data_IF_941449030776
#
_entry.id   IF_941449030776
#
_cell.length_a   1.000
_cell.length_b   1.000
_cell.length_c   1.000
_cell.angle_alpha   90.00
_cell.angle_beta   90.00
_cell.angle_gamma   90.00
#
_symmetry.space_group_name_H-M   'P 1'
#
loop_
_entity.id
_entity.type
_entity.pdbx_description
1 polymer ?
#
# COMPACT_ATOMS: atom_id res chain seq x y z
N UNK A 1 10.71 2.57 -15.47
CA UNK A 1 10.05 0.95 -15.25
C UNK A 1 10.92 0.70 -14.08
N UNK A 2 9.54 -0.44 -13.64
CA UNK A 2 10.55 -1.41 -12.35
C UNK A 2 11.26 -2.15 -13.23
N UNK A 3 12.20 -2.42 -12.66
CA UNK A 3 13.19 -3.44 -13.27
C UNK A 3 13.03 -4.84 -12.45
N UNK A 4 11.65 -5.16 -11.69
CA UNK A 4 11.54 -6.71 -10.99
C UNK A 4 12.36 -6.40 -10.07
N UNK A 5 12.01 -7.77 -9.40
CA UNK A 5 12.14 -8.28 -8.10
C UNK A 5 13.74 -9.19 -7.84
N UNK A 6 14.15 -9.94 -8.99
CA UNK A 6 15.76 -10.35 -9.26
C UNK A 6 16.69 -9.43 -9.37
N UNK A 7 16.44 -8.57 -10.16
CA UNK A 7 17.15 -7.05 -10.00
C UNK A 7 17.45 -6.30 -9.07
N UNK A 8 16.35 -6.39 -8.54
CA UNK A 8 16.25 -5.57 -6.94
C UNK A 8 17.26 -6.00 -6.02
N UNK A 9 17.11 -7.32 -6.03
CA UNK A 9 17.52 -8.12 -4.97
C UNK A 9 18.74 -8.60 -5.21
N UNK A 10 19.47 -8.52 -6.59
CA UNK A 10 20.81 -8.67 -7.06
C UNK A 10 21.45 -7.29 -7.20
N UNK A 11 20.65 -6.35 -7.89
CA UNK A 11 21.51 -4.43 -8.08
C UNK A 11 20.99 -3.57 -7.16
N UNK A 12 20.02 -3.58 -6.33
CA UNK A 12 19.57 -2.50 -6.14
C UNK A 12 19.56 -2.90 -4.37
N UNK A 13 19.24 -3.63 -3.51
CA UNK A 13 19.53 -3.83 -2.67
C UNK A 13 20.96 -3.71 -1.80
N UNK A 14 22.24 -4.18 -2.63
CA UNK A 14 23.09 -4.04 -1.94
C UNK A 14 23.64 -2.80 -2.01
N UNK A 15 23.31 -1.99 -2.86
CA UNK A 15 23.48 -0.59 -2.95
C UNK A 15 23.15 0.49 -1.70
N UNK A 16 21.47 0.47 -1.92
CA UNK A 16 20.88 0.50 -0.10
C UNK A 16 21.32 0.24 0.89
N UNK A 17 22.17 -0.68 0.90
CA UNK A 17 22.57 -1.31 1.96
C UNK A 17 23.43 -0.53 2.53
N UNK A 18 24.51 -0.24 1.45
CA UNK A 18 26.21 0.16 1.61
C UNK A 18 25.50 1.62 2.06
N UNK A 19 24.83 2.41 1.21
CA UNK A 19 24.50 4.16 1.55
C UNK A 19 24.12 4.08 2.69
N UNK A 20 22.84 3.27 3.06
CA UNK A 20 22.27 3.55 4.04
C UNK A 20 21.95 2.38 5.39
N UNK A 21 23.01 1.64 5.67
CA UNK A 21 23.45 0.76 6.29
C UNK A 21 22.32 0.17 7.70
N UNK A 22 22.31 1.67 8.53
CA UNK A 22 21.65 1.11 9.79
C UNK A 22 20.18 2.17 9.57
N UNK A 23 19.51 2.28 8.27
CA UNK A 23 18.58 2.76 7.81
C UNK A 23 17.09 1.17 7.88
N UNK A 24 16.22 1.39 8.97
CA UNK A 24 14.84 0.40 8.19
C UNK A 24 14.25 0.37 6.75
N UNK A 25 14.57 -0.62 6.10
CA UNK A 25 14.52 -0.97 4.95
C UNK A 25 12.95 -1.65 4.82
N UNK A 26 11.63 -1.03 4.43
CA UNK A 26 10.60 -1.84 4.05
C UNK A 26 9.96 -1.79 2.62
N UNK A 27 10.70 -2.79 2.00
CA UNK A 27 10.18 -3.22 0.80
C UNK A 27 8.31 -2.93 0.14
N UNK A 28 8.31 -2.28 -0.40
CA UNK A 28 6.62 -2.26 -1.37
C UNK A 28 6.75 -2.77 -2.35
N UNK A 29 5.68 -3.62 -2.29
CA UNK A 29 5.75 -4.81 -3.61
C UNK A 29 3.94 -4.47 -4.11
N UNK A 30 3.90 -5.12 -5.14
CA UNK A 30 2.54 -5.83 -6.08
C UNK A 30 2.41 -6.55 -6.62
N UNK A 31 1.67 -7.20 -6.58
CA UNK A 31 1.14 -8.91 -7.47
C UNK A 31 -0.03 -8.72 -8.18
N UNK A 32 0.06 -9.64 -9.38
CA UNK A 32 -1.02 -9.75 -10.02
C UNK A 32 -2.17 -11.16 -9.51
N UNK A 33 -1.67 -12.08 -8.95
CA UNK A 33 -2.53 -13.10 -7.82
C UNK A 33 -2.34 -13.03 -6.58
N UNK A 34 -3.06 -13.77 -5.75
CA UNK A 34 -2.65 -14.01 -4.59
C UNK A 34 -1.32 -14.88 -4.51
N UNK A 35 -1.28 -15.79 -5.11
CA UNK A 35 0.10 -16.78 -5.73
C UNK A 35 1.11 -16.05 -5.78
N UNK A 36 1.23 -15.04 -6.26
CA UNK A 36 2.25 -14.16 -6.44
C UNK A 36 2.35 -13.08 -5.32
N UNK A 37 2.30 -12.87 -4.81
CA UNK A 37 2.18 -12.05 -3.36
C UNK A 37 2.73 -13.19 -2.85
N UNK A 38 2.19 -14.26 -2.11
CA UNK A 38 3.19 -15.15 -1.77
C UNK A 38 4.45 -15.43 -2.07
N UNK A 39 4.94 -15.36 -3.11
CA UNK A 39 6.28 -15.75 -4.12
C UNK A 39 6.79 -14.79 -3.90
N UNK A 40 6.68 -13.31 -3.95
CA UNK A 40 7.28 -12.23 -3.80
C UNK A 40 7.82 -12.06 -2.50
N UNK A 41 6.66 -12.12 -1.43
CA UNK A 41 7.07 -12.25 -0.23
C UNK A 41 7.99 -13.31 0.16
N UNK A 42 7.83 -14.23 0.13
CA UNK A 42 8.80 -15.46 0.00
C UNK A 42 10.61 -14.72 -0.57
N UNK A 43 10.50 -14.23 -1.59
CA UNK A 43 11.58 -13.57 -2.77
C UNK A 43 12.55 -12.48 -1.50
N UNK A 44 11.48 -11.60 -0.79
CA UNK A 44 12.03 -10.37 0.11
C UNK A 44 12.08 -11.03 1.10
N UNK A 45 11.99 -12.05 1.95
CA UNK A 45 12.30 -12.78 3.35
C UNK A 45 13.98 -13.01 3.34
N UNK A 46 14.77 -11.77 2.98
CA UNK A 46 16.26 -11.80 3.00
C UNK A 46 16.75 -11.04 3.60
N UNK A 47 18.19 -11.22 3.83
CA UNK A 47 19.10 -10.08 4.49
C UNK A 47 18.51 -8.73 3.81
N UNK A 48 18.76 -7.37 5.15
CA UNK A 48 18.49 -6.12 3.90
C UNK A 48 17.54 -5.78 3.71
N UNK A 49 16.47 -6.12 4.19
CA UNK A 49 15.01 -6.25 3.98
C UNK A 49 14.55 -6.43 4.98
N UNK A 50 13.62 -5.01 6.06
CA UNK A 50 13.71 -4.97 7.52
C UNK A 50 11.97 -5.61 7.74
N UNK A 51 10.92 -5.10 6.37
CA UNK A 51 9.45 -5.53 6.64
C UNK A 51 9.36 -5.50 5.31
N UNK A 52 7.93 -5.31 4.69
CA UNK A 52 7.43 -5.89 3.46
C UNK A 52 5.76 -4.99 3.44
N UNK A 53 5.77 -4.29 2.62
CA UNK A 53 4.79 -3.16 2.62
C UNK A 53 3.73 -3.76 1.44
N UNK A 54 2.74 -4.47 1.60
CA UNK A 54 1.60 -4.55 0.67
C UNK A 54 0.88 -3.68 -0.10
N UNK A 55 1.29 -3.61 -1.76
CA UNK A 55 0.38 -2.76 -1.85
C UNK A 55 -0.90 -3.67 -2.94
N UNK A 56 -2.19 -4.02 -1.95
CA UNK A 56 -3.28 -4.53 -2.55
C UNK A 56 -4.12 -3.48 -3.79
N UNK A 57 -3.70 -2.07 -3.72
CA UNK A 57 -4.40 -1.28 -4.39
C UNK A 57 -4.40 -1.50 -6.16
N UNK A 58 -3.35 -1.87 -6.75
CA UNK A 58 -2.68 -1.70 -8.17
C UNK A 58 -4.02 -2.51 -9.08
N UNK A 59 -4.18 -1.29 -9.50
CA UNK A 59 -5.45 -1.57 -10.63
C UNK A 59 -5.15 -2.86 -11.97
N UNK A 60 -4.36 -3.28 -11.83
CA UNK A 60 -3.96 -3.85 -13.36
C UNK A 60 -4.19 -5.82 -12.83
N UNK A 61 -5.06 -6.13 -12.35
CA UNK A 61 -5.54 -7.76 -12.43
C UNK A 61 -5.81 -8.08 -13.54
N UNK A 62 -5.47 -8.48 -14.63
CA UNK A 62 -5.59 -9.33 -15.78
C UNK A 62 -6.78 -10.33 -15.69
N UNK A 63 -6.63 -11.11 -14.32
CA UNK A 63 -7.30 -11.94 -14.74
C UNK A 63 -8.51 -11.84 -13.17
N UNK A 64 -9.90 -12.07 -13.82
CA UNK A 64 -10.93 -12.07 -13.01
C UNK A 64 -11.59 -10.91 -12.38
N UNK A 65 -11.08 -10.25 -12.83
CA UNK A 65 -11.73 -8.79 -12.23
C UNK A 65 -12.04 -8.54 -10.71
N UNK A 66 -11.17 -9.12 -9.97
CA UNK A 66 -11.18 -8.86 -8.52
C UNK A 66 -10.07 -8.14 -7.93
N UNK A 67 -10.36 -6.87 -7.67
CA UNK A 67 -9.67 -5.56 -7.24
C UNK A 67 -9.34 -6.32 -5.72
N UNK A 68 -8.20 -6.47 -5.31
CA UNK A 68 -7.82 -6.82 -3.95
C UNK A 68 -8.10 -5.74 -2.97
N UNK A 69 -8.08 -4.45 -3.52
CA UNK A 69 -8.13 -3.31 -2.48
C UNK A 69 -9.44 -2.81 -2.22
N UNK A 70 -10.60 -3.43 -2.58
CA UNK A 70 -12.13 -3.32 -2.38
C UNK A 70 -12.66 -3.88 -2.02
N UNK A 71 -12.10 -5.77 -2.05
CA UNK A 71 -12.97 -6.38 -1.85
C UNK A 71 -12.27 -7.01 -0.56
N UNK A 72 -12.85 -7.10 0.72
CA UNK A 72 -12.31 -7.69 2.36
C UNK A 72 -11.63 -9.02 1.85
N UNK A 73 -12.13 -10.22 1.50
CA UNK A 73 -12.19 -11.51 1.71
C UNK A 73 -10.47 -11.62 0.51
N UNK A 74 -10.70 -10.70 -0.45
CA UNK A 74 -9.40 -10.72 -1.60
C UNK A 74 -8.27 -10.00 -0.72
N UNK A 75 -8.35 -9.05 0.18
CA UNK A 75 -7.22 -8.65 0.74
C UNK A 75 -6.77 -9.59 1.57
N UNK A 76 -7.79 -10.09 2.82
CA UNK A 76 -7.53 -10.84 3.39
C UNK A 76 -6.67 -12.21 2.80
N UNK A 77 -7.14 -12.98 1.85
CA UNK A 77 -6.26 -13.74 0.97
C UNK A 77 -4.89 -13.75 0.85
N UNK A 78 -4.92 -12.48 0.41
CA UNK A 78 -3.23 -11.78 0.02
C UNK A 78 -2.47 -11.68 1.49
N UNK A 79 -3.11 -11.69 2.36
CA UNK A 79 -2.60 -11.29 3.31
C UNK A 79 -1.86 -12.00 4.69
N UNK A 80 -3.01 -13.08 4.07
CA UNK A 80 -2.67 -14.57 4.71
C UNK A 80 -1.50 -15.43 3.83
N UNK A 81 -1.31 -14.91 2.46
CA UNK A 81 -0.25 -16.13 1.60
C UNK A 81 0.77 -14.98 2.03
N UNK A 82 1.28 -13.61 1.74
CA UNK A 82 2.00 -12.85 2.40
C UNK A 82 2.44 -13.41 3.56
N UNK A 83 1.64 -13.66 4.81
CA UNK A 83 1.92 -13.84 6.39
C UNK A 83 2.86 -15.00 6.51
N UNK A 84 2.12 -16.25 5.12
CA UNK A 84 2.70 -17.65 5.15
C UNK A 84 3.59 -17.49 4.22
N UNK A 85 4.67 -16.38 3.87
CA UNK A 85 5.53 -17.17 2.88
C UNK A 85 6.78 -15.57 3.76
N UNK A 86 6.79 -15.40 4.50
CA UNK A 86 7.79 -14.22 5.21
C UNK A 86 7.78 -14.42 6.75
N UNK A 87 8.97 -14.02 7.76
CA UNK A 87 8.82 -14.10 8.69
C UNK A 87 9.05 -12.13 9.11
N UNK A 88 9.05 -11.72 7.92
CA UNK A 88 9.22 -10.11 7.94
C UNK A 88 7.85 -9.35 8.88
N UNK A 89 8.09 -8.24 9.46
CA UNK A 89 6.83 -7.36 9.47
C UNK A 89 6.04 -7.50 8.17
N UNK A 90 4.56 -7.32 7.96
CA UNK A 90 3.67 -7.30 7.40
C UNK A 90 2.94 -6.42 7.18
N UNK A 91 3.03 -5.30 6.61
CA UNK A 91 2.39 -3.87 6.26
C UNK A 91 1.31 -3.59 5.33
N UNK A 92 -0.01 -3.69 5.70
CA UNK A 92 -1.02 -3.91 4.38
C UNK A 92 -1.04 -2.79 3.96
N UNK A 93 -1.02 -2.09 2.57
CA UNK A 93 -1.36 -0.67 2.14
C UNK A 93 -3.17 -0.65 1.58
N UNK A 94 -3.77 0.02 2.07
CA UNK A 94 -5.28 -0.08 1.94
C UNK A 94 -5.39 1.10 0.91
N UNK A 95 -6.89 1.30 0.01
CA UNK A 95 -6.98 1.52 -1.06
C UNK A 95 -7.91 2.47 -0.29
N UNK A 96 -8.25 3.89 -0.48
CA UNK A 96 -8.93 4.92 -0.11
C UNK A 96 -10.57 4.86 -1.08
N UNK A 97 -10.75 4.06 -2.06
CA UNK A 97 -11.34 3.87 -2.92
C UNK A 97 -12.48 2.77 -2.71
N UNK A 98 -13.05 2.98 -1.68
CA UNK A 98 -14.25 2.19 -1.11
C UNK A 98 -15.38 2.82 -0.11
N UNK A 99 -16.41 2.57 0.36
CA UNK A 99 -17.38 3.09 0.81
C UNK A 99 -16.93 3.23 2.63
N UNK A 100 -16.16 2.14 3.02
CA UNK A 100 -16.05 1.72 4.41
C UNK A 100 -14.85 1.41 4.59
N UNK A 101 -13.58 1.80 4.79
CA UNK A 101 -12.46 1.53 5.00
C UNK A 101 -12.04 0.54 6.52
N UNK A 102 -12.63 0.64 7.43
CA UNK A 102 -13.07 -0.05 8.54
C UNK A 102 -12.91 -1.35 8.04
N UNK A 103 -14.07 -1.96 6.87
CA UNK A 103 -13.85 -3.20 6.64
C UNK A 103 -13.11 -4.01 6.40
N UNK A 104 -11.95 -3.35 5.53
CA UNK A 104 -10.99 -3.61 5.00
C UNK A 104 -9.73 -3.85 5.94
N UNK A 105 -9.95 -2.67 6.79
CA UNK A 105 -8.56 -2.31 7.93
C UNK A 105 -8.64 -3.89 9.02
N UNK A 106 -9.87 -4.27 9.38
CA UNK A 106 -10.66 -5.54 10.13
C UNK A 106 -10.15 -6.53 9.07
N UNK A 107 -10.43 -6.97 8.01
CA UNK A 107 -10.12 -8.30 6.88
C UNK A 107 -8.53 -8.75 6.82
N UNK A 108 -7.78 -7.42 6.89
CA UNK A 108 -6.30 -7.79 7.17
C UNK A 108 -5.70 -8.05 8.12
N UNK A 109 -6.22 -6.97 9.37
CA UNK A 109 -5.73 -7.50 10.97
C UNK A 109 -6.13 -8.80 11.08
N UNK A 110 -7.35 -9.26 11.09
CA UNK A 110 -7.85 -10.86 11.34
C UNK A 110 -6.88 -12.01 10.73
N UNK A 111 -6.50 -11.52 8.97
CA UNK A 111 -5.76 -12.36 8.26
C UNK A 111 -4.03 -11.86 8.88
N UNK A 112 -3.74 -11.79 9.90
CA UNK A 112 -2.45 -11.59 10.32
C UNK A 112 -1.58 -10.38 9.89
N UNK A 113 -1.81 -9.62 9.54
CA UNK A 113 -1.01 -7.89 9.48
C UNK A 113 -0.38 -7.50 10.14
N UNK A 114 0.76 -7.04 10.44
CA UNK A 114 1.22 -6.53 11.71
C UNK A 114 1.36 -5.11 12.08
N UNK A 115 0.51 -4.23 10.63
CA UNK A 115 0.26 -2.92 10.65
C UNK A 115 -0.22 -2.70 9.07
N UNK A 116 -1.08 -1.62 9.59
CA UNK A 116 -1.82 -0.98 7.76
C UNK A 116 -1.13 0.07 7.86
N UNK A 117 -1.05 0.60 6.77
CA UNK A 117 -0.56 1.71 5.71
C UNK A 117 -2.02 2.28 4.95
N UNK A 118 -2.06 3.51 5.20
CA UNK A 118 -3.35 4.50 4.44
C UNK A 118 -2.56 6.18 4.57
N UNK A 119 -3.10 6.27 3.37
CA UNK A 119 -3.88 5.97 2.05
C UNK A 119 -3.35 5.67 0.53
N UNK A 120 -3.96 4.74 -0.03
CA UNK A 120 -3.03 4.64 -1.50
C UNK A 120 -3.98 5.88 -2.56
N UNK A 121 -3.89 6.49 -3.27
CA UNK A 121 -4.26 7.60 -4.18
C UNK A 121 -5.66 6.72 -4.30
N UNK A 122 -6.50 8.75 -4.44
CA UNK A 122 -7.63 8.32 -4.72
C UNK A 122 -8.16 8.76 -6.42
N UNK A 123 -8.73 7.82 -6.89
CA UNK A 123 -9.02 7.20 -8.59
C UNK A 123 -9.39 8.91 -8.99
N UNK A 124 -8.92 9.36 -9.92
CA UNK A 124 -9.06 10.51 -10.65
C UNK A 124 -9.10 10.68 -12.12
N UNK A 125 -9.52 11.38 -12.91
CA UNK A 125 -9.40 12.19 -13.87
C UNK A 125 -9.85 13.69 -14.40
N UNK A 126 -8.66 14.00 -15.37
CA UNK A 126 -8.49 14.99 -16.25
C UNK A 126 -9.29 14.77 -17.88
N UNK A 127 -10.08 16.05 -18.44
CA UNK A 127 -10.45 16.36 -19.69
C UNK A 127 -10.00 16.90 -20.37
N UNK A 128 -8.93 16.75 -21.26
CA UNK A 128 -8.48 17.66 -22.02
C UNK A 128 -10.03 18.17 -23.15
N UNK A 129 -10.08 19.50 -22.40
CA UNK A 129 -11.09 19.87 -22.87
C UNK A 129 -10.99 20.96 -24.92
N UNK A 130 -9.44 20.77 -24.86
CA UNK A 130 -9.08 21.58 -26.54
C UNK A 130 -9.27 20.03 -27.31
N UNK A 131 -8.84 18.90 -26.99
CA UNK A 131 -8.32 17.36 -27.44
C UNK A 131 -10.04 16.96 -27.30
N UNK A 132 -10.49 17.07 -26.12
CA UNK A 132 -12.09 16.08 -26.40
C UNK A 132 -11.64 15.07 -26.05
N UNK A 133 -10.70 14.78 -25.00
CA UNK A 133 -10.26 13.57 -25.15
C UNK A 133 -9.80 13.32 -23.35
N UNK A 134 -9.46 12.47 -22.73
CA UNK A 134 -8.77 12.17 -21.48
C UNK A 134 -7.18 12.42 -21.48
N UNK A 135 -6.81 13.22 -20.69
CA UNK A 135 -5.15 13.34 -20.60
C UNK A 135 -4.77 12.41 -20.35
N UNK A 136 -4.80 11.59 -19.36
CA UNK A 136 -3.98 10.51 -19.12
C UNK A 136 -3.90 9.31 -20.18
N UNK A 137 -3.28 8.62 -20.66
CA UNK A 137 -3.73 7.37 -21.42
C UNK A 137 -4.04 6.26 -21.09
N UNK A 138 -4.00 6.28 -19.46
CA UNK A 138 -4.91 4.70 -19.36
C UNK A 138 -6.56 5.68 -18.38
N UNK A 139 -6.49 6.49 -18.92
CA UNK A 139 -8.50 7.76 -18.87
C UNK A 139 -7.98 7.95 -17.43
N UNK A 140 -8.21 7.41 -16.13
CA UNK A 140 -7.92 7.37 -15.03
C UNK A 140 -6.66 7.53 -14.31
N UNK A 141 -6.12 8.20 -13.22
CA UNK A 141 -4.64 7.81 -12.20
C UNK A 141 -5.50 8.25 -10.96
N UNK A 142 -4.02 8.35 -9.91
CA UNK A 142 -4.15 8.66 -9.14
C UNK A 142 -4.27 10.13 -8.30
N UNK A 143 -4.93 10.10 -8.17
CA UNK A 143 -4.58 11.78 -7.10
C UNK A 143 -3.82 11.67 -5.36
N UNK A 144 -3.04 11.92 -5.82
CA UNK A 144 -2.46 12.64 -4.68
C UNK A 144 -1.87 14.27 -4.25
N UNK A 145 -1.08 14.41 -3.19
CA UNK A 145 -0.31 15.55 -2.64
C UNK A 145 -1.54 16.20 -1.68
N UNK A 146 -1.69 17.66 -1.48
CA UNK A 146 -2.15 18.26 -0.08
C UNK A 146 -3.63 17.76 -0.29
N UNK A 147 -4.48 18.11 -1.23
CA UNK A 147 -5.85 18.18 -1.82
C UNK A 147 -6.30 16.75 -1.11
N UNK A 148 -5.92 15.63 -1.01
CA UNK A 148 -5.96 14.32 -0.24
C UNK A 148 -5.80 13.91 1.22
N UNK A 149 -5.26 15.18 2.27
CA UNK A 149 -4.86 14.93 3.23
C UNK A 149 -6.38 14.88 4.71
N UNK A 150 -7.18 15.39 4.12
CA UNK A 150 -8.49 15.56 5.04
C UNK A 150 -9.10 14.44 5.06
N UNK A 151 -9.14 13.23 3.96
CA UNK A 151 -9.48 12.22 3.58
C UNK A 151 -8.84 11.39 4.06
N UNK A 152 -7.72 11.33 4.32
CA UNK A 152 -6.62 10.79 4.57
C UNK A 152 -6.63 10.60 6.05
N UNK A 153 -6.36 11.51 6.99
CA UNK A 153 -6.54 12.09 7.78
C UNK A 153 -7.95 11.27 8.80
N UNK A 154 -9.21 11.93 7.98
CA UNK A 154 -10.96 10.82 8.47
C UNK A 154 -10.82 9.25 8.36
N UNK A 155 -9.83 9.08 7.38
CA UNK A 155 -9.75 7.60 7.52
C UNK A 155 -8.71 6.77 8.20
N UNK A 156 -7.69 7.50 8.51
CA UNK A 156 -6.56 6.89 9.66
C UNK A 156 -7.27 7.04 10.99
N UNK A 157 -8.61 8.01 11.28
CA UNK A 157 -8.73 8.40 12.56
C UNK A 157 -10.02 7.47 12.48
N UNK A 158 -10.76 6.49 11.67
CA UNK A 158 -11.66 5.53 11.51
C UNK A 158 -10.82 4.69 11.59
N UNK A 159 -9.76 4.14 10.96
CA UNK A 159 -9.14 2.82 11.40
C UNK A 159 -8.64 3.21 12.21
N UNK A 160 -8.17 3.82 13.13
CA UNK A 160 -7.30 3.57 14.14
C UNK A 160 -8.42 3.20 15.41
N UNK A 161 -9.97 3.50 15.33
CA UNK A 161 -10.77 2.96 16.31
C UNK A 161 -11.93 1.45 15.59
N UNK A 162 -11.08 1.19 15.12
CA UNK A 162 -11.20 -0.16 14.24
C UNK A 162 -10.58 -1.29 14.69
N UNK A 163 -9.24 -1.33 14.24
CA UNK A 163 -8.36 -2.19 14.95
C UNK A 163 -7.27 -1.85 15.80
N UNK A 164 -6.47 -2.76 16.14
CA UNK A 164 -5.18 -2.65 17.39
C UNK A 164 -3.89 -2.54 17.04
N UNK A 165 -3.37 -2.69 15.43
CA UNK A 165 -2.61 -3.18 15.22
C UNK A 165 -1.70 -1.22 14.59
N UNK A 166 -0.37 -1.04 14.72
CA UNK A 166 0.09 0.22 14.76
C UNK A 166 -0.82 0.43 12.97
N UNK A 167 -0.69 2.20 12.62
CA UNK A 167 -1.14 2.43 11.86
C UNK A 167 -0.08 3.51 11.19
N UNK A 168 0.28 3.23 9.87
CA UNK A 168 1.33 4.03 9.10
C UNK A 168 0.38 5.56 8.15
N UNK A 169 0.47 6.78 8.51
CA UNK A 169 -0.45 7.37 8.12
C UNK A 169 0.20 8.37 6.84
N UNK A 170 -0.65 8.13 6.09
CA UNK A 170 0.03 8.32 4.41
C UNK A 170 -1.37 9.55 3.69
N UNK A 171 -0.21 10.29 2.53
CA UNK A 171 -1.11 11.34 2.01
C UNK A 171 -1.58 12.68 2.07
N UNK A 172 -0.58 13.78 1.36
CA UNK A 172 -0.85 15.06 1.49
C UNK A 172 -0.21 15.74 2.52
N UNK A 173 0.87 15.04 3.53
CA UNK A 173 2.04 15.69 4.39
C UNK A 173 2.36 16.63 3.38
N UNK A 174 2.88 18.19 4.19
CA UNK A 174 3.48 18.68 3.45
C UNK A 174 4.49 19.80 4.45
N UNK A 175 4.03 19.50 5.84
CA UNK A 175 4.75 20.27 6.94
C UNK A 175 4.65 19.31 8.06
N UNK A 176 5.48 19.55 9.59
CA UNK A 176 5.56 19.53 10.27
C UNK A 176 3.66 18.76 11.00
N UNK A 177 2.96 19.93 11.21
CA UNK A 177 1.83 20.05 11.81
C UNK A 177 0.80 19.20 10.83
N UNK A 178 1.26 19.16 9.73
CA UNK A 178 0.55 18.09 9.17
C UNK A 178 0.61 16.26 9.12
N UNK A 179 1.74 15.77 9.58
CA UNK A 179 2.38 14.85 10.64
C UNK A 179 2.24 14.71 11.93
N UNK A 180 1.59 15.89 12.71
CA UNK A 180 1.38 16.00 13.66
C UNK A 180 -0.50 15.34 13.79
N UNK A 181 -1.19 16.11 12.81
CA UNK A 181 -2.68 15.85 12.71
C UNK A 181 -2.93 14.24 12.34
N UNK A 182 -2.12 13.74 11.91
CA UNK A 182 -2.00 12.28 11.60
C UNK A 182 -1.51 11.42 12.92
N UNK A 183 -0.97 11.65 13.76
CA UNK A 183 -0.67 11.39 14.81
C UNK A 183 -1.57 11.29 15.86
N UNK A 184 -2.37 12.59 15.59
CA UNK A 184 -3.16 12.78 16.66
C UNK A 184 -5.18 12.09 16.33
N UNK A 185 -5.16 11.86 15.05
CA UNK A 185 -5.75 10.97 14.22
C UNK A 185 -5.19 9.50 14.33
N UNK A 186 -4.34 9.06 15.23
CA UNK A 186 -4.09 7.66 15.50
C UNK A 186 -3.06 6.64 14.79
N UNK A 187 -1.85 7.69 13.89
CA UNK A 187 -1.08 6.85 13.23
C UNK A 187 -0.08 6.82 14.26
#
# INVERSE_FOLDING_TARGET
ENPGIDVFLRDILPKVRQEAPDTAFIANFSAGTVEDYGMMAAKLDVDGVDGVEVNISCPNVKEGGIVFGTDPRAAAAVTEAVKKNTKKPVIVKLSPNVTDITVMAKAVEEAGADAIALINTLTGMVIDIRARRPLLGNITGGLSGPAVKPIAVRMVWQVAQAVKIPILGLGGITCGEDAVEFLLAGA
#
